data_IF_982565135511
#
_entry.id   IF_982565135511
#
_cell.length_a   1.000
_cell.length_b   1.000
_cell.length_c   1.000
_cell.angle_alpha   90.00
_cell.angle_beta   90.00
_cell.angle_gamma   90.00
#
_symmetry.space_group_name_H-M   'P 1'
#
loop_
_entity.id
_entity.type
_entity.pdbx_description
1 polymer ?
#
# COMPACT_ATOMS: atom_id res chain seq x y z
N UNK A 1 -19.27 -10.59 -1.24
CA UNK A 1 -18.56 -10.92 -2.67
C UNK A 1 -17.47 -10.19 -2.17
N UNK A 2 -16.50 -10.64 -2.62
CA UNK A 2 -14.87 -10.26 -2.88
C UNK A 2 -14.51 -9.38 -2.98
N UNK A 3 -13.60 -8.68 -3.16
CA UNK A 3 -12.98 -7.49 -4.05
C UNK A 3 -12.64 -8.00 -5.17
N UNK A 4 -11.71 -9.02 -5.82
CA UNK A 4 -11.69 -9.75 -7.15
C UNK A 4 -13.39 -9.58 -7.94
N UNK A 5 -14.08 -10.26 -6.93
CA UNK A 5 -15.88 -10.05 -7.92
C UNK A 5 -16.24 -8.78 -8.32
N UNK A 6 -16.13 -8.12 -7.21
CA UNK A 6 -15.94 -6.18 -7.27
C UNK A 6 -15.36 -5.58 -8.60
N UNK A 7 -14.07 -5.95 -9.11
CA UNK A 7 -13.56 -5.50 -9.88
C UNK A 7 -14.29 -6.33 -11.19
N UNK A 8 -14.14 -7.27 -11.25
CA UNK A 8 -14.50 -8.53 -12.29
C UNK A 8 -15.87 -7.49 -12.49
N UNK A 9 -17.34 -7.02 -11.70
CA UNK A 9 -18.51 -7.63 -12.38
C UNK A 9 -19.18 -5.55 -12.26
N UNK A 10 -18.13 -4.64 -11.39
CA UNK A 10 -18.29 -3.22 -11.65
C UNK A 10 -17.54 -2.43 -12.33
N UNK A 11 -17.84 -1.65 -12.44
CA UNK A 11 -16.76 -0.22 -12.70
C UNK A 11 -16.32 0.54 -11.57
N UNK A 12 -15.55 0.70 -11.29
CA UNK A 12 -15.70 1.78 -9.49
C UNK A 12 -15.53 3.00 -10.64
N UNK A 13 -15.61 3.69 -11.33
CA UNK A 13 -15.86 5.18 -11.67
C UNK A 13 -17.02 5.23 -11.86
N UNK A 14 -18.06 3.88 -12.53
CA UNK A 14 -19.24 4.28 -12.62
C UNK A 14 -19.83 4.51 -11.28
N UNK A 15 -19.62 3.41 -10.22
CA UNK A 15 -20.15 3.53 -9.15
C UNK A 15 -20.00 4.99 -8.37
N UNK A 16 -18.74 5.28 -8.46
CA UNK A 16 -18.10 6.75 -8.00
C UNK A 16 -18.86 7.79 -8.37
N UNK A 17 -19.08 7.77 -9.64
CA UNK A 17 -19.69 9.35 -10.91
C UNK A 17 -18.89 9.74 -10.99
N UNK A 18 -17.44 9.03 -11.39
CA UNK A 18 -16.12 10.10 -11.80
C UNK A 18 -15.28 9.40 -12.47
N UNK A 19 -14.61 10.09 -13.44
CA UNK A 19 -13.92 9.57 -14.38
C UNK A 19 -12.52 9.05 -13.84
N UNK A 20 -11.96 9.43 -12.62
CA UNK A 20 -10.86 8.52 -12.36
C UNK A 20 -11.12 8.83 -10.67
N UNK A 21 -9.98 7.96 -9.78
CA UNK A 21 -9.92 7.77 -8.68
C UNK A 21 -9.34 8.36 -8.39
N UNK A 22 -9.29 9.73 -6.96
CA UNK A 22 -8.58 10.56 -6.50
C UNK A 22 -7.74 9.38 -5.23
N UNK A 23 -8.51 8.58 -4.80
CA UNK A 23 -7.96 7.96 -3.22
C UNK A 23 -8.77 6.60 -3.42
N UNK A 24 -7.82 5.63 -2.36
CA UNK A 24 -8.21 4.58 -2.32
C UNK A 24 -7.81 3.81 -0.91
N UNK A 25 -8.68 2.92 -0.01
CA UNK A 25 -8.04 2.75 1.20
C UNK A 25 -8.43 1.40 1.00
N UNK A 26 -7.14 0.11 1.55
CA UNK A 26 -7.12 -1.17 1.76
C UNK A 26 -6.54 -1.27 2.63
N UNK A 27 -8.50 -2.04 3.33
CA UNK A 27 -8.31 -2.20 4.84
C UNK A 27 -9.29 -3.72 4.60
N UNK A 28 -9.19 -4.17 3.59
CA UNK A 28 -9.62 -5.63 3.72
C UNK A 28 -9.28 -6.66 4.41
N UNK A 29 -9.26 -7.96 3.30
CA UNK A 29 -8.32 -9.16 3.50
C UNK A 29 -7.10 -8.67 4.76
N UNK A 30 -6.44 -9.46 5.89
CA UNK A 30 -4.93 -9.11 6.51
C UNK A 30 -4.23 -9.73 5.54
N UNK A 31 -4.37 -10.35 4.27
CA UNK A 31 -3.08 -10.99 3.46
C UNK A 31 -2.92 -10.20 2.54
N UNK A 32 -1.30 -10.25 2.50
CA UNK A 32 -0.26 -9.20 1.78
C UNK A 32 -0.62 -9.64 0.17
N UNK A 33 -1.08 -10.57 -0.11
CA UNK A 33 -1.50 -11.04 -1.77
C UNK A 33 -2.80 -10.15 -1.97
N UNK A 34 -3.80 -10.03 -1.19
CA UNK A 34 -5.45 -10.01 -1.25
C UNK A 34 -4.89 -8.19 -1.75
N UNK A 35 -4.21 -7.76 -0.82
CA UNK A 35 -3.77 -6.53 -0.56
C UNK A 35 -3.15 -5.66 -1.82
N UNK A 36 -2.12 -7.14 -1.73
CA UNK A 36 -1.40 -6.55 -3.16
C UNK A 36 -2.06 -6.47 -4.14
N UNK A 37 -2.68 -7.30 -4.72
CA UNK A 37 -4.15 -7.67 -5.75
C UNK A 37 -4.88 -6.47 -5.99
N UNK A 38 -5.38 -6.14 -4.66
CA UNK A 38 -6.41 -4.90 -4.57
C UNK A 38 -5.37 -3.52 -4.98
N UNK A 39 -4.37 -3.28 -4.25
CA UNK A 39 -3.29 -1.88 -5.07
C UNK A 39 -3.49 -2.33 -6.45
N UNK A 40 -3.17 -3.18 -7.60
CA UNK A 40 -2.45 -3.21 -8.88
C UNK A 40 -4.43 -3.47 -9.01
N UNK A 41 -5.61 -3.59 -8.94
CA UNK A 41 -6.84 -3.33 -9.47
C UNK A 41 -7.23 -1.77 -9.28
N UNK A 42 -6.73 -1.38 -8.02
CA UNK A 42 -7.01 0.46 -8.09
C UNK A 42 -6.21 1.06 -9.04
N UNK A 43 -4.90 0.85 -9.37
CA UNK A 43 -3.95 1.08 -9.93
C UNK A 43 -4.59 1.30 -11.71
N UNK A 44 -5.15 0.87 -11.67
CA UNK A 44 -5.52 0.82 -13.53
C UNK A 44 -7.07 2.10 -13.78
N UNK A 45 -7.60 2.60 -12.42
CA UNK A 45 -8.30 3.63 -12.56
C UNK A 45 -7.56 4.65 -11.66
N UNK A 46 -6.28 4.86 -11.01
CA UNK A 46 -5.88 6.00 -11.06
C UNK A 46 -5.28 7.12 -11.86
N UNK A 47 -5.00 8.15 -11.23
CA UNK A 47 -4.42 8.94 -12.14
C UNK A 47 -2.92 9.66 -11.23
N UNK A 48 -1.86 10.62 -11.74
CA UNK A 48 -0.59 10.82 -10.73
C UNK A 48 -0.56 10.87 -9.66
N UNK A 49 -2.33 11.96 -9.33
CA UNK A 49 -2.54 12.22 -7.73
C UNK A 49 -3.35 11.87 -7.48
N UNK A 50 -3.86 10.20 -7.72
CA UNK A 50 -4.00 9.46 -6.88
C UNK A 50 -3.45 9.10 -5.69
N UNK A 51 -3.88 8.93 -4.69
CA UNK A 51 -3.59 8.53 -2.87
C UNK A 51 -3.93 7.22 -2.72
N UNK A 52 -3.46 6.23 -3.10
CA UNK A 52 -3.61 4.70 -1.96
C UNK A 52 -3.56 4.90 -0.61
N UNK A 53 -4.12 4.36 0.23
CA UNK A 53 -3.89 4.24 1.46
C UNK A 53 -3.80 2.82 1.93
N UNK A 54 -2.86 2.02 2.57
CA UNK A 54 -2.95 0.37 2.95
C UNK A 54 -2.84 0.38 4.47
N UNK A 55 -3.58 -0.23 4.84
CA UNK A 55 -3.86 0.02 6.71
C UNK A 55 -2.71 -1.77 6.97
N UNK A 56 -2.33 -2.01 8.28
CA UNK A 56 -1.55 -2.69 8.96
C UNK A 56 -0.14 -2.69 8.61
N UNK A 57 0.11 -2.09 8.07
CA UNK A 57 1.60 -1.59 7.69
C UNK A 57 2.67 -2.07 8.55
N UNK A 58 2.63 -1.78 9.72
CA UNK A 58 3.61 -1.36 10.60
C UNK A 58 2.54 -2.08 12.46
N UNK A 59 2.56 -2.91 12.19
CA UNK A 59 2.00 -4.08 13.20
C UNK A 59 2.83 -3.87 14.29
N UNK A 60 2.77 -4.06 15.64
CA UNK A 60 2.87 -3.80 17.24
C UNK A 60 3.79 -5.08 17.48
N UNK A 61 3.37 -5.61 17.17
CA UNK A 61 4.55 -7.66 17.57
C UNK A 61 4.38 -8.44 16.52
N UNK A 62 4.93 -9.16 16.99
CA UNK A 62 5.41 -10.42 15.97
C UNK A 62 4.05 -11.16 15.89
N UNK A 63 3.13 -11.37 17.00
CA UNK A 63 2.00 -11.99 17.09
C UNK A 63 1.19 -11.71 16.20
N UNK A 64 0.76 -10.25 15.72
CA UNK A 64 -0.55 -9.57 15.31
C UNK A 64 0.33 -9.84 14.26
N UNK A 65 0.98 -9.51 13.42
CA UNK A 65 1.67 -9.96 12.24
C UNK A 65 1.56 -11.42 11.85
N UNK A 66 1.45 -12.54 12.04
CA UNK A 66 0.99 -13.72 11.70
C UNK A 66 0.13 -13.81 10.59
N UNK A 67 0.18 -14.84 10.12
CA UNK A 67 -0.60 -14.83 8.63
C UNK A 67 -1.81 -15.97 9.17
N UNK A 68 -1.64 -16.54 10.19
CA UNK A 68 -3.09 -16.74 11.32
C UNK A 68 -3.32 -16.35 12.21
N UNK A 69 -4.67 -15.62 12.10
CA UNK A 69 -4.94 -15.04 13.93
C UNK A 69 -5.00 -16.15 14.54
N UNK A 70 -4.12 -15.28 15.55
CA UNK A 70 -4.13 -16.34 16.96
C UNK A 70 -3.94 -15.12 18.30
N UNK A 71 -4.30 -14.05 17.69
CA UNK A 71 -4.90 -12.73 18.68
C UNK A 71 -6.20 -11.91 18.52
N UNK A 72 -6.82 -11.20 19.32
CA UNK A 72 -7.69 -10.56 18.87
C UNK A 72 -7.31 -9.48 18.03
N UNK A 73 -6.63 -8.25 18.33
CA UNK A 73 -5.56 -7.25 17.14
C UNK A 73 -5.16 -8.18 16.51
N UNK A 74 -4.83 -8.31 15.02
CA UNK A 74 -4.17 -8.80 13.90
C UNK A 74 -4.24 -7.71 12.46
N UNK A 75 -3.55 -8.04 12.35
CA UNK A 75 -2.54 -7.13 11.46
C UNK A 75 -2.41 -7.92 9.70
N UNK A 76 -2.12 -9.58 10.45
CA UNK A 76 -1.90 -10.15 9.00
C UNK A 76 -0.36 -9.99 8.84
N UNK A 77 -0.21 -10.31 7.50
CA UNK A 77 1.29 -9.42 6.60
C UNK A 77 0.80 -8.63 5.47
N UNK A 78 -0.01 -8.18 5.83
CA UNK A 78 -0.22 -6.56 4.90
C UNK A 78 0.91 -6.27 4.45
N UNK A 79 1.93 -5.52 5.56
CA UNK A 79 3.18 -5.12 5.65
C UNK A 79 4.32 -5.54 4.65
N UNK A 80 4.04 -6.59 4.29
CA UNK A 80 4.72 -6.99 3.08
C UNK A 80 4.01 -6.77 1.94
N UNK A 81 2.98 -6.24 1.36
CA UNK A 81 2.29 -5.30 0.34
C UNK A 81 3.41 -4.36 0.24
N UNK A 82 3.99 -3.18 1.40
CA UNK A 82 4.70 -2.17 1.12
C UNK A 82 6.00 -2.58 0.92
N UNK A 83 6.61 -3.65 1.63
CA UNK A 83 7.59 -3.99 1.12
C UNK A 83 7.75 -4.58 -0.82
N UNK A 84 6.72 -5.13 -1.34
CA UNK A 84 6.69 -5.32 -2.65
C UNK A 84 6.95 -4.06 -3.18
N UNK A 85 5.65 -3.16 -2.76
CA UNK A 85 5.65 -1.55 -3.43
C UNK A 85 7.05 -1.13 -3.74
N UNK A 86 7.87 -1.21 -2.58
CA UNK A 86 8.97 -0.39 -2.44
C UNK A 86 10.31 -1.07 -3.47
N UNK A 87 9.95 -2.33 -3.78
CA UNK A 87 11.38 -3.13 -4.51
C UNK A 87 10.87 -2.96 -6.01
N UNK A 88 9.63 -3.45 -5.85
CA UNK A 88 9.25 -3.46 -7.62
C UNK A 88 8.80 -2.40 -8.33
N UNK A 89 8.45 -1.35 -7.85
CA UNK A 89 7.92 0.04 -8.47
C UNK A 89 8.45 1.34 -7.75
N UNK A 90 10.03 1.07 -7.63
CA UNK A 90 11.06 2.28 -7.24
C UNK A 90 10.38 3.84 -7.78
N UNK A 91 9.66 3.73 -8.24
CA UNK A 91 8.77 5.21 -9.18
C UNK A 91 7.77 5.53 -8.39
N UNK A 92 7.46 4.66 -7.35
CA UNK A 92 5.88 5.33 -6.27
C UNK A 92 7.12 5.68 -5.05
N UNK A 93 6.39 6.67 -4.68
CA UNK A 93 6.43 7.18 -3.38
C UNK A 93 5.54 6.32 -2.21
N UNK A 94 6.36 5.66 -1.24
CA UNK A 94 5.68 4.61 -0.26
C UNK A 94 6.33 5.71 0.98
N UNK A 95 5.46 6.10 1.97
CA UNK A 95 5.50 6.43 3.37
C UNK A 95 4.63 5.80 4.25
N UNK A 96 5.32 5.42 5.20
CA UNK A 96 4.42 4.59 6.32
C UNK A 96 4.36 5.77 7.63
N UNK A 97 3.17 6.45 7.68
CA UNK A 97 2.71 6.73 8.89
C UNK A 97 2.51 5.87 10.59
N UNK A 98 2.66 6.33 11.57
CA UNK A 98 2.86 5.28 12.45
C UNK A 98 1.55 5.64 13.16
N UNK A 99 0.50 5.47 12.60
CA UNK A 99 -0.99 5.91 12.87
C UNK A 99 -1.24 4.56 14.00
N UNK A 100 -1.55 4.55 15.21
CA UNK A 100 -2.04 3.74 16.16
C UNK A 100 -3.23 2.82 15.45
N UNK A 101 -3.33 1.71 16.22
CA UNK A 101 -2.30 0.83 16.31
C UNK A 101 -1.21 0.16 15.44
N UNK A 102 -1.48 -0.13 13.90
CA UNK A 102 -0.78 -0.71 13.09
C UNK A 102 -0.20 -0.11 12.43
N UNK A 103 -0.04 1.35 12.02
CA UNK A 103 -0.08 2.06 10.33
C UNK A 103 -0.47 1.95 9.35
N UNK A 104 0.05 3.24 8.67
CA UNK A 104 -0.76 3.65 7.31
C UNK A 104 0.07 3.67 6.69
N UNK A 105 0.40 2.96 5.60
CA UNK A 105 1.05 3.34 4.27
C UNK A 105 0.31 4.46 3.52
N UNK A 106 0.78 5.41 2.67
CA UNK A 106 0.73 6.32 1.99
C UNK A 106 1.19 6.65 1.12
N UNK A 107 0.61 5.56 -0.77
CA UNK A 107 1.38 5.63 -1.48
C UNK A 107 0.67 6.52 -2.52
N UNK A 108 1.93 7.24 -3.21
CA UNK A 108 1.65 7.86 -4.46
C UNK A 108 2.17 7.71 -5.88
N UNK A 109 1.99 8.88 -6.73
CA UNK A 109 2.76 8.56 -8.01
C UNK A 109 2.07 7.29 -8.96
N UNK A 110 0.87 6.96 -8.80
CA UNK A 110 0.80 5.76 -9.15
C UNK A 110 0.50 6.04 -10.80
N UNK A 111 0.90 4.88 -11.47
CA UNK A 111 0.75 4.92 -12.96
C UNK A 111 -0.35 3.73 -13.61
N UNK A 112 -1.61 4.31 -13.98
CA UNK A 112 -2.36 3.25 -14.30
C UNK A 112 -2.35 2.31 -15.77
N UNK A 113 -1.27 2.67 -16.46
CA UNK A 113 -0.86 1.97 -17.01
C UNK A 113 0.37 0.86 -16.98
N UNK A 114 0.81 0.76 -15.87
CA UNK A 114 1.67 0.05 -15.21
C UNK A 114 1.26 -1.70 -15.09
N UNK A 115 2.45 -2.23 -15.39
CA UNK A 115 2.07 -3.65 -15.46
C UNK A 115 2.63 -4.69 -14.77
N UNK A 116 3.94 -4.02 -14.00
CA UNK A 116 5.29 -4.39 -13.45
C UNK A 116 5.01 -5.21 -12.36
N UNK A 117 4.04 -5.26 -11.13
CA UNK A 117 3.45 -5.93 -10.40
C UNK A 117 2.61 -7.22 -11.05
N UNK A 118 1.75 -7.01 -12.16
CA UNK A 118 0.81 -8.21 -12.48
C UNK A 118 1.81 -8.81 -12.97
N UNK A 119 2.60 -8.71 -13.94
CA UNK A 119 3.59 -9.37 -15.25
C UNK A 119 4.54 -10.13 -13.61
N UNK A 120 5.13 -9.51 -12.84
CA UNK A 120 5.77 -10.00 -11.61
C UNK A 120 4.89 -11.10 -10.52
N UNK A 121 3.87 -11.63 -10.28
CA UNK A 121 3.08 -11.61 -9.53
C UNK A 121 3.65 -13.28 -9.13
N UNK A 122 3.80 -14.02 -10.00
CA UNK A 122 4.67 -15.29 -9.57
C UNK A 122 5.94 -15.03 -8.71
N UNK A 123 7.24 -14.32 -9.41
CA UNK A 123 7.94 -14.24 -9.04
C UNK A 123 8.17 -13.59 -7.30
N UNK A 124 7.29 -12.67 -7.22
CA UNK A 124 6.65 -11.69 -5.78
C UNK A 124 5.69 -12.85 -5.38
N UNK A 125 4.78 -13.87 -5.43
CA UNK A 125 4.53 -14.72 -4.85
C UNK A 125 5.58 -15.64 -4.35
N UNK A 126 6.68 -15.97 -4.93
CA UNK A 126 7.54 -17.01 -5.17
C UNK A 126 8.80 -16.63 -3.85
N UNK A 127 9.14 -15.24 -3.75
CA UNK A 127 10.09 -14.94 -2.82
C UNK A 127 9.57 -14.78 -1.70
N UNK A 128 7.86 -14.92 -1.32
CA UNK A 128 7.28 -14.45 -0.29
C UNK A 128 6.31 -15.52 0.17
N UNK A 129 6.67 -16.82 -0.85
CA UNK A 129 6.22 -18.18 -0.54
C UNK A 129 6.91 -18.86 0.64
N UNK A 130 7.97 -18.62 1.06
CA UNK A 130 8.87 -19.20 1.75
C UNK A 130 9.74 -18.74 3.09
N UNK A 131 9.78 -17.34 2.96
CA UNK A 131 10.36 -16.82 3.42
C UNK A 131 9.60 -16.76 5.27
N UNK A 132 10.21 -16.61 6.40
CA UNK A 132 10.29 -16.65 7.50
C UNK A 132 10.76 -15.00 7.24
N UNK A 133 10.36 -14.26 6.32
CA UNK A 133 10.65 -12.51 6.79
C UNK A 133 10.10 -12.44 8.18
N UNK A 134 11.15 -12.62 8.99
CA UNK A 134 11.06 -12.37 10.72
C UNK A 134 10.47 -10.97 10.81
N UNK A 135 9.42 -10.85 11.88
CA UNK A 135 9.51 -9.28 12.08
C UNK A 135 9.82 -8.49 12.65
N UNK A 136 11.52 -8.81 12.67
CA UNK A 136 12.71 -8.16 12.63
C UNK A 136 13.26 -7.25 11.28
N UNK A 137 12.24 -7.69 10.07
CA UNK A 137 12.31 -6.87 8.63
C UNK A 137 12.19 -5.37 8.95
N UNK A 138 10.62 -5.78 10.24
CA UNK A 138 10.49 -4.50 10.66
C UNK A 138 11.10 -3.53 11.23
N UNK A 139 12.62 -3.75 11.72
CA UNK A 139 13.39 -3.36 12.37
C UNK A 139 14.64 -2.87 11.16
N UNK A 140 14.26 -3.74 10.46
CA UNK A 140 15.11 -2.45 9.49
C UNK A 140 15.50 -1.54 9.08
N UNK A 141 16.78 -1.06 8.07
CA UNK A 141 17.35 -0.04 7.57
C UNK A 141 16.03 0.32 6.76
N UNK A 142 15.56 -0.73 5.66
CA UNK A 142 14.83 -0.12 4.89
C UNK A 142 13.28 0.76 5.52
N UNK A 143 12.51 0.12 6.39
CA UNK A 143 11.96 0.96 7.36
C UNK A 143 12.10 1.92 8.31
N UNK A 144 13.56 2.03 8.62
CA UNK A 144 13.74 2.73 9.40
C UNK A 144 13.91 4.61 8.02
N UNK A 145 14.48 3.75 6.95
CA UNK A 145 14.11 4.54 5.69
C UNK A 145 12.73 5.15 5.08
N UNK A 146 11.86 4.01 5.33
CA UNK A 146 10.54 4.46 5.03
C UNK A 146 9.47 5.29 6.10
N UNK A 147 10.08 5.18 7.37
CA UNK A 147 9.75 5.63 8.21
C UNK A 147 10.41 7.66 8.66
N UNK A 148 11.20 7.24 8.23
CA UNK A 148 12.46 8.37 7.80
C UNK A 148 12.55 9.13 6.84
N UNK A 149 11.33 8.96 5.50
CA UNK A 149 10.90 9.56 4.63
C UNK A 149 9.90 10.74 4.80
N UNK A 150 10.24 11.37 5.91
CA UNK A 150 9.49 12.86 6.21
C UNK A 150 8.22 12.89 6.59
N UNK A 151 7.71 11.72 7.14
CA UNK A 151 6.21 12.19 7.88
C UNK A 151 7.05 12.80 8.87
N UNK A 152 6.17 14.23 8.91
CA UNK A 152 6.70 14.84 9.60
C UNK A 152 5.43 14.92 11.27
N UNK A 153 6.07 15.16 12.51
CA UNK A 153 5.17 14.62 13.80
C UNK A 153 3.63 15.61 13.80
N UNK A 154 3.63 16.60 12.70
CA UNK A 154 2.53 17.47 12.67
C UNK A 154 1.85 16.74 10.99
N UNK A 155 0.70 16.25 11.26
CA UNK A 155 -0.34 16.14 10.59
C UNK A 155 -0.47 17.31 9.71
N UNK A 156 -0.55 18.45 10.18
CA UNK A 156 -0.70 19.39 8.89
C UNK A 156 0.48 19.59 7.96
N UNK A 157 1.46 19.34 8.88
CA UNK A 157 2.58 19.74 8.25
C UNK A 157 2.61 18.63 6.84
N UNK A 158 2.58 17.11 6.91
CA UNK A 158 2.12 16.57 5.96
C UNK A 158 1.43 16.70 5.26
N UNK A 159 -0.40 16.67 5.73
CA UNK A 159 -0.84 17.33 4.40
C UNK A 159 -0.30 18.32 3.33
N UNK A 160 0.43 19.76 4.11
CA UNK A 160 1.62 20.19 3.12
C UNK A 160 1.83 19.43 2.21
N UNK A 161 3.20 19.11 3.05
CA UNK A 161 4.26 18.11 2.27
C UNK A 161 3.74 17.42 0.59
N UNK A 162 2.35 16.45 1.41
CA UNK A 162 1.40 16.06 0.51
C UNK A 162 0.97 16.60 -0.83
N UNK A 163 0.16 17.42 -0.47
CA UNK A 163 -0.57 18.58 -1.38
C UNK A 163 0.47 19.00 -2.32
N UNK A 164 1.90 19.87 -2.02
CA UNK A 164 3.09 19.78 -3.04
C UNK A 164 3.45 18.91 -4.08
N UNK A 165 3.59 17.58 -3.34
CA UNK A 165 3.69 16.72 -4.01
C UNK A 165 2.69 15.79 -5.42
N UNK A 166 1.52 16.03 -5.15
CA UNK A 166 0.62 16.02 -5.96
C UNK A 166 0.71 16.92 -7.16
N UNK A 167 0.80 18.25 -6.55
CA UNK A 167 0.81 19.30 -7.05
C UNK A 167 2.25 19.32 -8.65
N UNK A 168 3.56 18.94 -8.28
CA UNK A 168 4.48 18.51 -8.85
C UNK A 168 4.41 17.50 -9.83
N UNK A 169 3.57 16.57 -9.85
CA UNK A 169 3.55 15.38 -10.78
C UNK A 169 2.57 15.87 -11.63
N UNK A 170 2.02 17.13 -12.06
CA UNK A 170 1.27 17.58 -12.68
C UNK A 170 2.27 18.20 -14.04
N UNK A 171 3.05 18.87 -13.72
CA UNK A 171 4.09 19.20 -14.21
C UNK A 171 5.07 18.83 -15.13
N UNK A 172 5.30 17.27 -14.86
CA UNK A 172 6.31 16.07 -15.21
C UNK A 172 5.93 15.48 -16.36
N UNK A 173 4.61 15.61 -16.79
CA UNK A 173 3.34 14.51 -17.84
C UNK A 173 3.43 15.42 -19.16
#
# INVERSE_FOLDING_TARGET
MTTDEFFERYDPLAELGSATLDMAFIDGLHEYKQALRDFINIERYSHPRTVVLVHDCLPVARAVAAPVRATVFWCGDVWKTVRCLVKYRPDLTVRVVPARPSGLAVVTHLDPNSTVLRDRTEEIAAEYKNRELSYEYLDSALIAGMMSRGVPDDCRQFCRDLDSELRGALQSG
#
